data_IF_518070960887
#
_entry.id   IF_518070960887
#
_cell.length_a   1.000
_cell.length_b   1.000
_cell.length_c   1.000
_cell.angle_alpha   90.00
_cell.angle_beta   90.00
_cell.angle_gamma   90.00
#
_symmetry.space_group_name_H-M   'P 1'
#
loop_
_entity.id
_entity.type
_entity.pdbx_description
1 polymer ?
#
# COMPACT_ATOMS: atom_id res chain seq x y z
N UNK A 1 24.87 -20.03 -37.51
CA UNK A 1 24.32 -20.30 -36.85
C UNK A 1 23.75 -19.36 -35.69
N UNK A 2 22.88 -18.83 -35.40
CA UNK A 2 22.40 -17.91 -34.75
C UNK A 2 21.97 -18.57 -33.31
N UNK A 3 23.02 -18.52 -32.70
CA UNK A 3 22.58 -18.73 -31.04
C UNK A 3 21.64 -17.59 -30.24
N UNK A 4 20.26 -18.29 -29.68
CA UNK A 4 19.40 -17.37 -29.11
C UNK A 4 19.96 -17.10 -27.59
N UNK A 5 20.58 -16.33 -27.67
CA UNK A 5 20.67 -16.48 -25.40
C UNK A 5 19.58 -16.51 -24.60
N UNK A 6 18.89 -16.86 -23.94
CA UNK A 6 17.56 -16.42 -22.96
C UNK A 6 18.63 -15.71 -21.62
N UNK A 7 17.97 -15.01 -21.33
CA UNK A 7 18.54 -14.69 -19.93
C UNK A 7 18.10 -15.29 -18.64
N UNK A 8 18.77 -15.49 -17.71
CA UNK A 8 19.14 -16.51 -17.13
C UNK A 8 17.98 -16.46 -15.86
N UNK A 9 17.21 -15.13 -15.98
CA UNK A 9 16.37 -14.75 -15.44
C UNK A 9 14.64 -14.40 -16.15
N UNK A 10 14.15 -15.02 -16.31
CA UNK A 10 12.56 -14.38 -16.85
C UNK A 10 13.02 -14.54 -18.50
N UNK A 11 13.66 -15.38 -18.97
CA UNK A 11 13.98 -15.57 -20.94
C UNK A 11 13.42 -16.34 -21.16
N UNK A 12 12.73 -17.32 -20.25
CA UNK A 12 11.97 -18.12 -21.06
C UNK A 12 10.93 -18.82 -20.12
N UNK A 13 9.82 -18.33 -20.36
CA UNK A 13 8.26 -18.80 -19.86
C UNK A 13 7.75 -19.62 -19.95
N UNK A 14 7.41 -21.20 -19.57
CA UNK A 14 6.28 -22.00 -20.08
C UNK A 14 5.11 -21.79 -19.57
N UNK A 15 4.35 -21.24 -19.88
CA UNK A 15 2.51 -21.54 -19.76
C UNK A 15 2.22 -22.54 -20.28
N UNK A 16 1.71 -23.29 -18.26
CA UNK A 16 0.59 -24.09 -19.25
C UNK A 16 -1.03 -24.07 -18.58
N UNK A 17 -1.26 -24.86 -19.12
CA UNK A 17 -3.08 -24.85 -18.17
C UNK A 17 -3.22 -25.36 -17.00
N UNK A 18 -3.25 -24.48 -16.03
CA UNK A 18 -3.23 -24.99 -14.20
C UNK A 18 -4.61 -25.08 -13.87
N UNK A 19 -5.74 -24.76 -14.45
CA UNK A 19 -7.33 -24.64 -13.85
C UNK A 19 -8.17 -24.08 -14.44
N UNK A 20 -9.28 -24.08 -14.31
CA UNK A 20 -10.24 -23.14 -15.16
C UNK A 20 -9.99 -21.65 -15.25
N UNK A 21 -10.61 -20.71 -16.28
CA UNK A 21 -10.46 -19.70 -16.16
C UNK A 21 -11.36 -18.96 -15.14
N UNK A 22 -12.71 -19.59 -15.30
CA UNK A 22 -14.10 -19.27 -14.49
C UNK A 22 -12.99 -19.18 -12.02
N UNK A 23 -12.91 -19.97 -12.58
CA UNK A 23 -12.39 -19.98 -10.97
C UNK A 23 -11.06 -19.12 -10.56
N UNK A 24 -11.01 -18.63 -11.67
CA UNK A 24 -9.44 -17.65 -11.35
C UNK A 24 -9.78 -16.47 -11.65
N UNK A 25 -10.44 -15.87 -12.53
CA UNK A 25 -11.30 -14.48 -12.26
C UNK A 25 -12.40 -14.85 -10.97
N UNK A 26 -13.01 -15.84 -10.22
CA UNK A 26 -13.83 -15.42 -9.06
C UNK A 26 -12.59 -15.75 -7.91
N UNK A 27 -11.72 -16.06 -7.47
CA UNK A 27 -10.29 -15.64 -7.46
C UNK A 27 -9.81 -13.84 -7.19
N UNK A 28 -9.66 -14.01 -8.65
CA UNK A 28 -9.23 -12.30 -8.55
C UNK A 28 -10.92 -11.12 -8.21
N UNK A 29 -11.73 -11.47 -8.46
CA UNK A 29 -13.26 -10.39 -7.99
C UNK A 29 -12.97 -10.85 -6.41
N UNK A 30 -12.54 -11.35 -5.84
CA UNK A 30 -12.68 -11.63 -4.63
C UNK A 30 -11.27 -11.04 -4.07
N UNK A 31 -10.01 -11.02 -4.86
CA UNK A 31 -9.07 -9.95 -4.15
C UNK A 31 -9.88 -8.37 -4.08
N UNK A 32 -10.26 -8.26 -5.23
CA UNK A 32 -10.75 -7.32 -5.57
C UNK A 32 -11.89 -6.47 -4.66
N UNK A 33 -13.19 -7.57 -4.56
CA UNK A 33 -14.01 -7.27 -3.41
C UNK A 33 -13.64 -7.17 -1.56
N UNK A 34 -12.21 -7.77 -1.24
CA UNK A 34 -11.75 -7.09 -0.18
C UNK A 34 -11.05 -5.90 -0.01
N UNK A 35 -10.49 -5.51 -1.56
CA UNK A 35 -10.45 -4.01 -1.02
C UNK A 35 -11.47 -2.74 -0.99
N UNK A 36 -12.40 -3.26 -1.63
CA UNK A 36 -13.77 -2.49 -1.81
C UNK A 36 -14.35 -2.79 0.01
N UNK A 37 -14.08 -3.61 0.36
CA UNK A 37 -14.85 -3.89 1.77
C UNK A 37 -14.20 -3.02 2.78
N UNK A 38 -12.30 -3.18 2.57
CA UNK A 38 -11.67 -2.13 3.10
C UNK A 38 -11.85 -0.10 3.01
N UNK A 39 -12.54 -0.26 1.79
CA UNK A 39 -11.97 0.88 1.11
C UNK A 39 -13.73 1.51 1.65
N UNK A 40 -15.00 0.53 2.59
CA UNK A 40 -16.26 0.96 2.63
C UNK A 40 -15.96 1.38 4.32
N UNK A 41 -15.23 0.48 4.44
CA UNK A 41 -14.43 0.22 6.51
C UNK A 41 -14.12 2.27 6.48
N UNK A 42 -13.38 2.19 5.74
CA UNK A 42 -12.50 3.66 5.82
C UNK A 42 -13.66 4.71 5.55
N UNK A 43 -14.42 4.78 4.67
CA UNK A 43 -15.30 5.74 4.09
C UNK A 43 -15.96 5.87 5.28
N UNK A 44 -16.76 4.96 6.11
CA UNK A 44 -17.62 5.17 7.45
C UNK A 44 -16.87 5.79 8.32
N UNK A 45 -15.46 5.47 8.66
CA UNK A 45 -14.81 5.93 9.82
C UNK A 45 -14.45 7.11 9.51
N UNK A 46 -14.54 7.43 8.23
CA UNK A 46 -13.86 9.17 8.16
C UNK A 46 -15.46 9.78 8.45
N UNK A 47 -16.29 9.42 7.69
CA UNK A 47 -17.79 10.19 7.84
C UNK A 47 -18.17 10.78 9.37
N UNK A 48 -17.38 9.61 10.24
CA UNK A 48 -17.84 9.86 11.62
C UNK A 48 -16.88 11.24 12.14
N UNK A 49 -16.34 11.78 11.38
CA UNK A 49 -15.47 13.16 12.11
C UNK A 49 -15.47 13.82 10.87
N UNK A 50 -15.40 14.04 9.95
CA UNK A 50 -15.68 14.46 8.42
C UNK A 50 -16.71 14.71 7.46
N UNK A 51 -17.22 15.60 7.09
CA UNK A 51 -18.29 15.65 6.27
C UNK A 51 -18.24 14.81 5.38
N UNK A 52 -19.66 13.85 4.82
CA UNK A 52 -19.76 13.47 3.24
C UNK A 52 -19.05 13.80 2.27
N UNK A 53 -18.67 14.65 1.87
CA UNK A 53 -18.14 15.07 0.48
C UNK A 53 -16.66 15.13 0.72
N UNK A 54 -16.18 15.31 1.88
CA UNK A 54 -14.63 15.14 2.54
C UNK A 54 -13.87 13.54 2.65
N UNK A 55 -14.85 13.34 3.25
CA UNK A 55 -14.70 11.68 3.63
C UNK A 55 -14.52 10.95 2.29
N UNK A 56 -15.51 11.19 1.53
CA UNK A 56 -15.65 11.15 -0.32
C UNK A 56 -14.02 11.21 -0.74
N UNK A 57 -13.99 12.09 -1.09
CA UNK A 57 -12.46 12.87 -1.14
C UNK A 57 -11.75 11.59 -1.02
N UNK A 58 -11.25 12.24 0.24
CA UNK A 58 -10.17 11.54 1.42
C UNK A 58 -9.85 9.81 1.37
N UNK A 59 -11.22 8.89 0.70
CA UNK A 59 -11.38 7.83 0.20
C UNK A 59 -10.68 7.73 -0.95
N UNK A 60 -11.18 8.27 -1.84
CA UNK A 60 -10.92 8.36 -3.14
C UNK A 60 -8.98 8.78 -3.70
N UNK A 61 -8.68 9.54 -2.52
CA UNK A 61 -7.27 10.34 -2.72
C UNK A 61 -6.35 8.65 -2.44
N UNK A 62 -6.83 8.14 -1.07
CA UNK A 62 -6.36 7.44 -0.53
C UNK A 62 -6.38 5.69 -1.13
N UNK A 63 -7.47 5.57 -1.89
CA UNK A 63 -7.55 4.08 -3.56
C UNK A 63 -6.09 5.10 -4.07
N UNK A 64 -6.13 6.05 -4.74
CA UNK A 64 -5.47 6.73 -6.04
C UNK A 64 -3.66 6.30 -5.34
N UNK A 65 -3.55 6.86 -3.61
CA UNK A 65 -2.09 6.83 -3.37
C UNK A 65 -2.10 5.07 -2.85
N UNK A 66 -2.79 4.19 -2.34
CA UNK A 66 -2.80 2.82 -2.46
C UNK A 66 -2.31 2.45 -3.49
N UNK A 67 -2.97 2.60 -4.53
CA UNK A 67 -2.85 1.77 -5.65
C UNK A 67 -1.32 2.02 -6.49
N UNK A 68 -1.33 3.11 -6.28
CA UNK A 68 0.31 3.56 -6.79
C UNK A 68 1.50 3.45 -5.54
N UNK A 69 1.16 2.45 -5.38
CA UNK A 69 1.85 2.37 -3.92
C UNK A 69 3.40 1.62 -4.22
N UNK A 70 2.88 0.57 -5.02
CA UNK A 70 4.31 -0.34 -6.00
C UNK A 70 4.97 0.47 -6.66
N UNK A 71 4.67 1.57 -7.52
CA UNK A 71 5.41 2.43 -8.03
C UNK A 71 6.22 3.33 -7.43
N UNK A 72 5.52 4.01 -6.45
CA UNK A 72 6.23 4.21 -5.22
C UNK A 72 7.27 3.71 -4.68
N UNK A 73 6.88 2.29 -4.14
CA UNK A 73 7.82 1.63 -3.51
C UNK A 73 9.31 1.53 -4.76
N UNK A 74 9.15 1.29 -5.83
CA UNK A 74 9.94 0.95 -6.54
C UNK A 74 10.64 2.00 -7.12
N UNK A 75 10.08 3.72 -7.11
CA UNK A 75 10.54 4.87 -7.64
C UNK A 75 11.82 4.80 -6.48
N UNK A 76 11.06 4.68 -5.17
CA UNK A 76 11.92 5.21 -3.68
C UNK A 76 13.11 3.74 -3.41
N UNK A 77 13.11 3.10 -4.34
CA UNK A 77 14.02 2.00 -4.60
C UNK A 77 15.01 1.99 -5.69
N UNK A 78 15.18 2.92 -6.87
CA UNK A 78 15.74 3.25 -7.81
C UNK A 78 16.38 4.82 -7.29
N UNK A 79 15.40 5.36 -6.53
CA UNK A 79 16.00 6.84 -6.02
C UNK A 79 16.90 7.21 -4.75
N UNK A 80 17.19 5.90 -4.37
CA UNK A 80 17.85 5.80 -3.15
C UNK A 80 19.01 5.70 -3.38
N UNK A 81 20.22 6.54 -3.20
CA UNK A 81 21.31 6.61 -3.59
C UNK A 81 22.60 5.82 -2.19
N UNK A 82 21.47 5.14 -1.64
CA UNK A 82 21.76 4.47 -0.52
C UNK A 82 21.04 3.42 -0.29
N UNK A 83 22.04 2.34 -0.57
CA UNK A 83 21.96 1.05 -0.41
C UNK A 83 21.20 0.61 1.03
N UNK A 84 19.63 0.86 1.49
CA UNK A 84 19.09 0.73 2.52
C UNK A 84 19.27 -1.01 2.35
N UNK A 85 19.99 -1.78 3.48
CA UNK A 85 19.55 -3.33 3.75
C UNK A 85 18.23 -3.24 4.14
N UNK A 86 17.04 -4.20 3.61
CA UNK A 86 16.03 -3.84 4.26
C UNK A 86 15.64 -4.72 5.18
N UNK A 87 16.68 -5.14 5.77
CA UNK A 87 16.42 -6.05 7.36
C UNK A 87 17.22 -5.17 8.59
N UNK A 88 17.45 -3.63 8.32
CA UNK A 88 17.74 -2.78 9.17
C UNK A 88 16.72 -2.64 9.86
N UNK A 89 16.78 -2.84 11.66
CA UNK A 89 15.99 -2.40 12.80
C UNK A 89 15.29 -0.93 12.19
N UNK A 90 13.96 -0.79 12.56
CA UNK A 90 13.37 0.48 13.07
C UNK A 90 13.99 1.76 13.10
N UNK A 91 14.71 1.54 14.16
CA UNK A 91 15.08 2.59 14.84
C UNK A 91 16.89 2.94 14.35
N UNK A 92 17.44 2.22 13.66
CA UNK A 92 18.81 2.30 12.97
C UNK A 92 18.08 2.94 11.59
N UNK A 93 17.00 3.19 10.61
CA UNK A 93 16.26 3.89 9.55
C UNK A 93 15.81 5.29 10.25
N UNK A 94 15.12 5.47 11.74
CA UNK A 94 14.95 6.57 11.88
C UNK A 94 16.39 7.29 12.24
N UNK A 95 16.91 6.49 12.98
CA UNK A 95 18.41 7.41 13.42
C UNK A 95 19.27 7.90 11.82
N UNK A 96 19.32 7.15 10.65
CA UNK A 96 19.46 7.47 9.65
C UNK A 96 19.12 8.58 8.88
N UNK A 97 17.58 8.71 9.16
CA UNK A 97 16.69 9.70 8.43
C UNK A 97 16.97 10.67 9.28
N UNK A 98 16.91 11.23 10.48
CA UNK A 98 17.52 12.42 11.23
C UNK A 98 19.14 12.64 11.38
N UNK A 99 20.14 11.93 11.00
CA UNK A 99 21.19 12.35 10.43
C UNK A 99 21.56 12.85 9.29
N UNK A 100 20.84 12.43 8.23
CA UNK A 100 20.52 12.59 6.72
C UNK A 100 19.82 14.28 6.76
N UNK A 101 18.48 14.79 7.70
CA UNK A 101 18.20 15.52 7.78
C UNK A 101 19.13 16.89 8.31
N UNK A 102 19.51 16.29 9.56
CA UNK A 102 20.64 17.35 10.17
C UNK A 102 22.08 17.75 8.75
N UNK A 103 22.52 16.82 8.27
CA UNK A 103 24.01 16.96 7.53
C UNK A 103 23.04 17.77 5.98
N UNK A 104 21.95 17.91 5.47
CA UNK A 104 21.55 18.62 4.64
C UNK A 104 21.23 20.03 5.04
N UNK A 105 20.55 20.07 6.13
CA UNK A 105 20.59 21.31 6.89
C UNK A 105 21.81 22.28 7.23
N UNK A 106 22.59 21.80 7.18
CA UNK A 106 23.83 21.69 7.73
C UNK A 106 24.70 22.32 6.22
N UNK A 107 24.54 21.90 5.25
CA UNK A 107 25.30 22.05 4.16
C UNK A 107 24.27 23.39 3.37
N UNK A 108 23.05 23.01 3.55
CA UNK A 108 22.45 24.29 3.26
C UNK A 108 21.51 23.86 1.67
N UNK A 109 21.51 22.49 1.52
CA UNK A 109 20.86 22.58 0.41
C UNK A 109 19.74 21.85 0.46
N UNK A 110 18.83 23.24 0.10
CA UNK A 110 17.37 22.92 -0.11
C UNK A 110 16.83 21.97 -0.65
N UNK A 111 17.19 21.89 -1.54
CA UNK A 111 16.62 20.80 -3.13
C UNK A 111 16.93 19.12 -2.40
N UNK A 112 18.00 18.85 -2.22
CA UNK A 112 18.53 17.50 -0.86
C UNK A 112 17.40 17.39 0.44
N UNK A 113 17.33 18.68 1.18
CA UNK A 113 16.12 18.62 1.93
C UNK A 113 14.56 18.51 1.86
N UNK A 114 14.12 18.86 0.75
CA UNK A 114 13.06 18.80 0.60
C UNK A 114 12.91 17.46 -0.51
N UNK A 115 13.41 16.83 -1.04
CA UNK A 115 13.85 15.20 -1.41
C UNK A 115 14.01 14.10 -0.19
N UNK A 116 14.82 14.52 1.25
CA UNK A 116 13.97 13.94 2.43
C UNK A 116 13.52 13.66 2.91
N UNK A 117 12.95 14.94 3.20
CA UNK A 117 11.35 14.96 3.09
C UNK A 117 10.14 14.27 2.84
N UNK A 118 10.47 14.26 1.28
CA UNK A 118 9.57 13.61 0.59
C UNK A 118 9.69 11.89 0.76
N UNK A 119 10.99 11.77 1.00
CA UNK A 119 11.27 10.39 1.14
C UNK A 119 10.60 10.17 2.69
N UNK A 120 10.35 10.48 3.91
CA UNK A 120 10.49 10.65 4.81
C UNK A 120 8.71 10.39 4.87
N UNK A 121 7.97 10.90 4.30
CA UNK A 121 6.26 11.11 4.26
C UNK A 121 6.41 10.02 3.32
N UNK A 122 6.75 9.96 2.52
CA UNK A 122 6.69 8.54 1.35
C UNK A 122 6.46 7.11 2.60
N UNK A 123 7.67 6.97 2.93
CA UNK A 123 8.10 5.80 3.70
C UNK A 123 7.16 5.65 4.75
N UNK A 124 6.67 6.33 5.80
CA UNK A 124 6.00 6.98 6.47
C UNK A 124 4.59 6.36 6.57
N UNK A 125 4.14 6.67 5.48
CA UNK A 125 3.16 6.87 4.25
C UNK A 125 2.80 5.34 4.46
N UNK A 126 3.79 4.48 3.49
CA UNK A 126 3.87 2.76 3.15
C UNK A 126 4.25 2.24 4.47
N UNK A 127 3.94 2.60 5.47
CA UNK A 127 4.40 1.86 6.97
C UNK A 127 2.69 1.44 7.33
N UNK A 128 1.84 2.77 7.38
CA UNK A 128 0.64 2.89 7.59
C UNK A 128 -0.51 2.43 6.31
N UNK A 129 0.19 2.65 5.45
CA UNK A 129 -1.01 2.38 4.09
C UNK A 129 -1.29 0.93 4.04
N UNK A 130 -1.61 0.07 3.79
CA UNK A 130 -1.82 -1.35 2.83
C UNK A 130 -1.60 -1.49 1.74
N UNK A 131 -0.26 -1.61 1.43
CA UNK A 131 -0.03 -1.91 0.07
C UNK A 131 -0.75 -2.52 -0.97
N UNK A 132 -1.86 -1.84 -2.01
CA UNK A 132 -2.85 -2.68 -2.66
C UNK A 132 -2.09 -3.22 -4.23
N UNK A 133 -1.09 -2.71 -4.24
CA UNK A 133 0.00 -3.48 -4.91
C UNK A 133 0.42 -4.78 -5.12
N UNK A 134 0.73 -5.26 -4.12
CA UNK A 134 0.51 -6.55 -3.49
C UNK A 134 0.04 -7.57 -3.78
N UNK A 135 -1.80 -6.82 -3.68
CA UNK A 135 -2.56 -7.98 -4.04
C UNK A 135 -3.58 -7.29 -5.42
N UNK A 136 -3.02 -6.98 -6.16
CA UNK A 136 -3.44 -6.92 -7.08
C UNK A 136 -3.09 -7.84 -8.48
N UNK A 137 -4.72 -8.76 -8.59
CA UNK A 137 -5.07 -10.21 -9.18
C UNK A 137 -4.94 -9.24 -10.86
N UNK A 138 -5.40 -8.19 -10.87
CA UNK A 138 -5.65 -7.90 -12.53
C UNK A 138 -4.05 -8.29 -13.44
N UNK A 139 -3.07 -8.00 -13.31
CA UNK A 139 -2.21 -8.91 -13.86
C UNK A 139 -2.37 -9.56 -14.05
N UNK A 140 -2.35 -10.67 -13.02
CA UNK A 140 -2.22 -12.42 -13.43
C UNK A 140 -3.53 -12.80 -14.03
N UNK A 141 -4.50 -12.40 -14.40
CA UNK A 141 -5.67 -12.66 -14.90
C UNK A 141 -5.84 -11.88 -16.37
N UNK A 142 -5.27 -10.76 -16.54
CA UNK A 142 -4.88 -10.30 -17.82
C UNK A 142 -3.93 -11.07 -18.59
N UNK A 143 -2.43 -11.52 -17.73
CA UNK A 143 -1.97 -13.07 -18.53
C UNK A 143 -2.05 -14.07 -18.40
N UNK A 144 -3.28 -13.89 -18.21
CA UNK A 144 -3.61 -15.29 -18.09
C UNK A 144 -2.95 -16.69 -17.04
N UNK A 145 -2.19 -15.93 -16.36
CA UNK A 145 -2.22 -16.59 -15.16
C UNK A 145 -2.51 -16.73 -14.02
N UNK A 146 -2.40 -17.83 -13.14
CA UNK A 146 -2.83 -18.01 -12.18
C UNK A 146 -2.88 -17.35 -10.80
N UNK A 147 -4.15 -17.04 -10.21
CA UNK A 147 -4.04 -16.07 -8.93
C UNK A 147 -4.03 -16.78 -7.96
N UNK A 148 -2.43 -16.58 -7.11
CA UNK A 148 -2.22 -17.90 -5.99
C UNK A 148 -3.56 -17.61 -4.85
N UNK A 149 -3.94 -18.99 -4.22
CA UNK A 149 -4.26 -19.49 -3.61
C UNK A 149 -3.95 -17.81 -2.24
N UNK A 150 -2.38 -18.10 -1.80
CA UNK A 150 -1.87 -17.38 -1.05
C UNK A 150 -2.21 -15.39 -1.03
N UNK A 151 -2.68 -15.24 -1.93
CA UNK A 151 -2.88 -13.98 -2.48
C UNK A 151 -4.29 -13.17 -1.81
N UNK A 152 -4.79 -14.35 -1.65
CA UNK A 152 -6.38 -14.77 -1.94
C UNK A 152 -6.54 -14.67 0.25
N UNK A 153 -6.43 -15.50 0.57
CA UNK A 153 -5.85 -15.39 1.92
C UNK A 153 -5.36 -14.92 2.48
N UNK A 154 -4.23 -13.56 1.77
CA UNK A 154 -3.91 -12.77 2.56
C UNK A 154 -4.24 -11.74 2.16
N UNK A 155 -4.95 -11.39 1.04
CA UNK A 155 -5.96 -9.95 1.16
C UNK A 155 -7.16 -10.64 1.84
N UNK A 156 -7.73 -11.57 2.43
CA UNK A 156 -8.89 -11.62 3.78
C UNK A 156 -8.90 -11.47 4.78
N UNK A 157 -7.46 -11.55 4.95
CA UNK A 157 -6.52 -11.47 6.98
C UNK A 157 -6.27 -9.99 6.52
N UNK A 158 -5.37 -9.74 5.81
CA UNK A 158 -4.42 -8.60 5.97
C UNK A 158 -5.39 -7.36 5.76
N UNK A 159 -5.98 -7.36 5.04
CA UNK A 159 -7.12 -6.24 3.96
C UNK A 159 -8.10 -6.47 4.37
N UNK A 160 -9.01 -7.01 4.55
CA UNK A 160 -10.24 -7.28 4.52
C UNK A 160 -10.73 -7.42 6.21
N UNK A 161 -9.64 -8.00 7.18
CA UNK A 161 -10.25 -8.31 8.62
C UNK A 161 -9.58 -6.78 9.05
N UNK A 162 -8.15 -7.20 9.36
CA UNK A 162 -7.33 -6.96 10.01
C UNK A 162 -7.35 -4.90 9.82
N UNK A 163 -7.22 -4.44 8.48
CA UNK A 163 -6.96 -3.41 8.26
C UNK A 163 -8.34 -2.47 8.74
N UNK A 164 -9.58 -3.19 7.94
CA UNK A 164 -10.77 -2.61 8.44
C UNK A 164 -11.31 -2.79 9.77
N UNK A 165 -10.81 -4.07 10.70
CA UNK A 165 -11.11 -3.68 11.76
C UNK A 165 -10.37 -2.29 12.88
N UNK A 166 -8.73 -2.15 12.33
CA UNK A 166 -8.52 -1.00 12.86
C UNK A 166 -9.05 0.06 12.65
N UNK A 167 -9.26 0.37 10.87
CA UNK A 167 -9.85 1.99 10.63
C UNK A 167 -11.31 1.90 11.53
N UNK A 168 -12.46 0.61 11.54
CA UNK A 168 -13.66 0.66 12.30
C UNK A 168 -13.16 1.35 13.27
N UNK A 169 -12.29 0.35 14.47
CA UNK A 169 -12.21 1.24 15.95
C UNK A 169 -11.58 2.40 15.98
N UNK A 170 -10.65 2.93 15.16
CA UNK A 170 -10.77 4.49 15.36
C UNK A 170 -11.45 5.28 14.98
N UNK A 171 -12.22 4.85 13.94
CA UNK A 171 -13.80 5.63 13.32
C UNK A 171 -14.98 5.79 14.68
N UNK A 172 -15.21 4.43 15.16
CA UNK A 172 -15.60 4.19 16.94
C UNK A 172 -15.39 5.00 17.80
N UNK A 173 -13.95 5.10 18.01
CA UNK A 173 -13.12 5.55 19.06
C UNK A 173 -13.33 7.40 19.07
N UNK A 174 -13.44 7.54 17.77
CA UNK A 174 -13.88 9.14 17.24
C UNK A 174 -15.67 9.52 18.04
N UNK A 175 -15.97 8.58 17.16
CA UNK A 175 -17.72 8.64 17.23
C UNK A 175 -17.94 8.72 18.86
N UNK A 176 -17.42 8.42 19.70
CA UNK A 176 -17.46 7.68 21.20
C UNK A 176 -17.06 9.37 22.04
N UNK A 177 -16.40 9.83 21.49
CA UNK A 177 -15.62 11.27 22.18
C UNK A 177 -16.40 11.96 21.63
N UNK A 178 -17.33 12.13 20.66
CA UNK A 178 -18.15 13.32 19.67
C UNK A 178 -19.80 12.95 20.63
N UNK A 179 -19.84 12.16 20.77
CA UNK A 179 -21.35 11.33 21.59
C UNK A 179 -21.14 12.16 23.11
N UNK A 180 -19.84 12.17 23.71
CA UNK A 180 -19.72 12.43 25.27
C UNK A 180 -19.62 13.91 25.57
N UNK A 181 -19.95 14.78 24.15
CA UNK A 181 -19.70 16.36 24.05
C UNK A 181 -21.04 16.60 24.23
N UNK A 182 -22.00 15.98 23.36
CA UNK A 182 -23.65 16.71 22.90
C UNK A 182 -24.23 16.66 24.02
N UNK A 183 -24.20 15.60 25.44
CA UNK A 183 -25.07 15.45 26.47
C UNK A 183 -25.06 16.15 27.42
N UNK A 184 -24.73 17.81 27.42
CA UNK A 184 -24.46 18.72 28.19
C UNK A 184 -25.64 19.83 27.86
N UNK A 185 -27.43 19.60 27.69
CA UNK A 185 -28.00 20.64 27.80
C UNK A 185 -28.05 20.68 29.07
#
# INVERSE_FOLDING_TARGET
RTDIQFEPDGGLEILYTVGNFETNLAKGMLVIWFRLCFLAALGLSAATFLTFPTACLGVGLYYIAASASGFIHESLYWFSPWGYEESAPLWQKIAYIIGQLWHNIANGDLWALIQAFAKTVASGFMVVVPTFSDYNPTSFVSDGRNVPIAMVIGGLLKVAIIWSVVVSLVGWLFFRKRELARVII
#
